data_IF_325479018456
#
_entry.id   IF_325479018456
#
_cell.length_a   1.000
_cell.length_b   1.000
_cell.length_c   1.000
_cell.angle_alpha   90.00
_cell.angle_beta   90.00
_cell.angle_gamma   90.00
#
_symmetry.space_group_name_H-M   'P 1'
#
loop_
_entity.id
_entity.type
_entity.pdbx_description
1 polymer ?
#
# COMPACT_ATOMS: atom_id res chain seq x y z
N UNK A 1 -4.47 14.68 -9.83
CA UNK A 1 -5.07 14.82 -8.71
C UNK A 1 -3.96 13.18 -7.92
N UNK A 2 -2.83 13.60 -7.93
CA UNK A 2 -2.11 12.16 -6.96
C UNK A 2 -2.92 11.48 -5.82
N UNK A 3 -3.45 12.49 -4.74
CA UNK A 3 -3.89 11.60 -4.00
C UNK A 3 -4.75 10.70 -4.14
N UNK A 4 -5.85 11.69 -5.26
CA UNK A 4 -6.93 10.69 -5.53
C UNK A 4 -6.80 9.13 -6.51
N UNK A 5 -5.70 9.22 -6.93
CA UNK A 5 -5.03 7.55 -7.27
C UNK A 5 -4.59 7.12 -6.37
N UNK A 6 -4.21 7.45 -5.61
CA UNK A 6 -4.04 6.78 -4.16
C UNK A 6 -4.46 6.03 -3.15
N UNK A 7 -5.62 7.23 -3.55
CA UNK A 7 -7.15 6.62 -2.76
C UNK A 7 -7.24 5.35 -3.44
N UNK A 8 -7.43 5.38 -4.71
CA UNK A 8 -8.19 4.17 -5.56
C UNK A 8 -7.00 2.93 -5.31
N UNK A 9 -5.80 3.28 -5.10
CA UNK A 9 -5.11 1.88 -5.65
C UNK A 9 -5.44 1.88 -4.00
N UNK A 10 -5.18 2.22 -2.86
CA UNK A 10 -5.42 1.69 -1.69
C UNK A 10 -6.97 1.05 -1.33
N UNK A 11 -8.18 1.80 -1.97
CA UNK A 11 -9.28 0.79 -1.90
C UNK A 11 -9.72 -0.51 -3.20
N UNK A 12 -8.42 -0.50 -3.93
CA UNK A 12 -8.17 -1.67 -5.35
C UNK A 12 -7.86 -2.78 -4.29
N UNK A 13 -6.62 -2.42 -3.61
CA UNK A 13 -5.52 -3.54 -2.44
C UNK A 13 -6.43 -4.15 -1.55
N UNK A 14 -7.42 -3.34 -0.89
CA UNK A 14 -8.28 -4.20 0.06
C UNK A 14 -9.33 -4.93 -0.44
N UNK A 15 -9.95 -4.34 -1.60
CA UNK A 15 -10.98 -5.36 -2.09
C UNK A 15 -9.88 -6.79 -2.57
N UNK A 16 -8.74 -6.55 -3.38
CA UNK A 16 -8.08 -7.40 -3.27
C UNK A 16 -7.53 -8.37 -2.29
N UNK A 17 -7.06 -7.97 -1.11
CA UNK A 17 -6.90 -8.61 0.17
C UNK A 17 -8.58 -9.70 0.63
N UNK A 18 -9.51 -8.92 0.50
CA UNK A 18 -10.53 -9.67 0.49
C UNK A 18 -10.54 -10.72 -0.18
N UNK A 19 -10.37 -10.73 -1.38
CA UNK A 19 -10.56 -11.98 -2.44
C UNK A 19 -9.08 -13.21 -1.89
N UNK A 20 -8.11 -12.47 -1.40
CA UNK A 20 -7.08 -13.46 -1.52
C UNK A 20 -6.53 -13.46 -0.11
N UNK A 21 -6.92 -13.80 0.82
CA UNK A 21 -6.39 -13.96 2.39
C UNK A 21 -5.13 -14.08 2.57
N UNK A 22 -3.82 -13.08 3.12
CA UNK A 22 -2.97 -13.46 3.41
C UNK A 22 -2.90 -14.07 4.84
N UNK A 23 -1.87 -14.85 5.18
CA UNK A 23 -1.58 -15.73 6.79
C UNK A 23 -1.60 -14.22 7.63
N UNK A 24 -2.26 -14.60 8.88
CA UNK A 24 -1.89 -13.69 9.73
C UNK A 24 -1.13 -12.29 10.00
N UNK A 25 -0.13 -12.40 9.99
CA UNK A 25 1.37 -11.82 10.59
C UNK A 25 0.73 -10.82 8.94
N UNK A 26 1.05 -11.47 7.77
CA UNK A 26 1.16 -10.41 6.75
C UNK A 26 0.17 -9.45 6.10
N UNK A 27 -1.39 -10.18 6.89
CA UNK A 27 -2.38 -8.89 6.70
C UNK A 27 -2.83 -8.42 8.19
N UNK A 28 -1.77 -8.67 8.54
CA UNK A 28 -2.13 -7.32 10.00
C UNK A 28 -1.08 -6.22 9.73
N UNK A 29 -0.23 -6.51 9.12
CA UNK A 29 0.76 -5.78 8.32
C UNK A 29 0.30 -4.74 8.00
N UNK A 30 0.29 -5.66 6.90
CA UNK A 30 -0.28 -4.50 5.59
C UNK A 30 -1.68 -4.14 5.48
N UNK A 31 -2.31 -4.42 6.35
CA UNK A 31 -3.56 -3.81 6.90
C UNK A 31 -3.52 -2.76 7.44
N UNK A 32 -2.54 -2.32 8.58
CA UNK A 32 -1.93 -1.39 9.12
C UNK A 32 -1.62 -0.27 8.24
N UNK A 33 -0.56 -0.80 7.71
CA UNK A 33 0.11 -0.10 6.55
C UNK A 33 -0.68 1.20 5.76
N UNK A 34 -1.67 0.06 5.17
CA UNK A 34 -2.81 0.78 4.22
C UNK A 34 -3.45 1.79 5.44
N UNK A 35 -4.05 1.22 5.86
CA UNK A 35 -4.50 2.12 7.55
C UNK A 35 -4.15 3.59 7.55
N UNK A 36 -2.58 3.60 7.66
CA UNK A 36 -1.61 4.69 7.93
C UNK A 36 -1.57 5.84 7.02
N UNK A 37 -1.68 4.88 5.69
CA UNK A 37 -1.53 5.61 4.22
C UNK A 37 -2.94 6.18 4.23
N UNK A 38 -4.11 5.77 4.25
CA UNK A 38 -4.95 6.39 4.33
C UNK A 38 -5.23 7.59 5.10
N UNK A 39 -5.09 7.50 6.32
CA UNK A 39 -4.81 8.82 7.15
C UNK A 39 -4.11 9.90 6.72
N UNK A 40 -3.11 9.39 6.45
CA UNK A 40 -1.86 10.50 6.02
C UNK A 40 -2.40 10.87 5.03
N UNK A 41 -3.26 10.37 3.76
CA UNK A 41 -4.28 11.30 2.43
C UNK A 41 -4.88 11.91 2.72
N UNK A 42 -5.49 11.77 4.14
CA UNK A 42 -6.85 12.97 4.89
C UNK A 42 -5.98 13.86 5.53
N UNK A 43 -4.96 13.88 5.85
CA UNK A 43 -4.04 14.80 6.85
C UNK A 43 -3.98 15.85 6.31
N UNK A 44 -3.79 17.31 6.60
CA UNK A 44 -2.97 18.48 5.74
C UNK A 44 -1.69 18.04 6.35
N UNK A 45 -0.99 17.10 6.82
CA UNK A 45 0.45 17.51 7.43
C UNK A 45 1.14 16.45 5.90
N UNK A 46 2.63 16.63 5.62
CA UNK A 46 3.46 16.62 5.14
C UNK A 46 3.66 15.23 5.33
N UNK A 47 2.93 14.29 4.43
CA UNK A 47 3.32 12.92 4.41
C UNK A 47 4.93 12.64 3.69
N UNK A 48 5.47 11.81 5.08
CA UNK A 48 6.82 11.24 4.18
C UNK A 48 6.85 9.70 3.52
N UNK A 49 6.29 10.42 1.88
CA UNK A 49 5.95 9.61 1.18
C UNK A 49 7.10 8.23 0.73
N UNK A 50 8.54 8.88 0.64
CA UNK A 50 9.32 8.26 0.62
C UNK A 50 9.51 6.83 1.64
N UNK A 51 9.46 6.93 2.87
CA UNK A 51 8.98 6.33 4.19
C UNK A 51 8.58 4.94 3.71
N UNK A 52 6.80 5.71 3.50
CA UNK A 52 5.68 4.51 2.92
C UNK A 52 6.11 4.07 2.29
N UNK A 53 6.57 4.18 1.25
CA UNK A 53 6.76 3.30 -0.09
C UNK A 53 7.99 2.63 -0.04
N UNK A 54 8.93 2.73 1.05
CA UNK A 54 10.02 1.87 1.63
C UNK A 54 9.24 0.51 2.55
N UNK A 55 8.39 1.29 3.39
CA UNK A 55 8.01 -0.10 4.23
C UNK A 55 6.35 -1.12 3.44
N UNK A 56 5.91 -0.72 2.63
CA UNK A 56 5.12 -1.17 1.30
C UNK A 56 6.13 -1.53 0.47
N UNK A 57 7.26 -1.67 0.18
CA UNK A 57 8.31 -2.24 -0.87
C UNK A 57 8.97 -3.39 -0.16
N UNK A 58 8.73 -3.33 1.50
CA UNK A 58 9.48 -4.70 2.16
C UNK A 58 8.59 -5.79 2.24
N UNK A 59 6.93 -5.20 2.23
CA UNK A 59 5.77 -6.17 2.65
C UNK A 59 5.55 -6.43 0.77
N UNK A 60 5.71 -5.83 0.13
CA UNK A 60 5.79 -6.57 -1.71
C UNK A 60 6.44 -7.52 -2.15
N UNK A 61 8.12 -7.06 -0.96
CA UNK A 61 8.85 -8.68 -1.65
C UNK A 61 8.69 -10.04 -0.69
N UNK A 62 8.13 -9.43 0.28
CA UNK A 62 7.77 -10.48 1.30
C UNK A 62 6.48 -11.58 0.73
N UNK A 63 5.47 -10.96 -0.32
CA UNK A 63 4.23 -11.37 -0.65
C UNK A 63 4.77 -11.79 -2.28
N UNK A 64 5.59 -11.23 -2.68
CA UNK A 64 5.98 -11.65 -4.19
C UNK A 64 5.71 -13.44 -4.68
N UNK A 65 6.88 -13.84 -4.11
CA UNK A 65 6.78 -15.75 -3.68
C UNK A 65 5.26 -16.30 -3.76
N UNK A 66 5.06 -16.47 -2.76
CA UNK A 66 3.65 -16.73 -2.37
C UNK A 66 2.18 -16.24 -2.84
N UNK A 67 1.95 -14.86 -3.12
CA UNK A 67 0.98 -13.59 -3.07
C UNK A 67 1.35 -12.97 -4.22
N UNK A 68 1.40 -13.26 -5.59
CA UNK A 68 1.80 -12.31 -6.65
C UNK A 68 0.50 -11.19 -6.71
N UNK A 69 -0.53 -11.62 -6.55
CA UNK A 69 -1.38 -11.26 -7.14
C UNK A 69 -1.76 -9.49 -6.12
N UNK A 70 -1.72 -10.41 -4.67
CA UNK A 70 -1.45 -8.87 -3.59
C UNK A 70 -0.46 -7.94 -3.95
N UNK A 71 0.69 -8.95 -4.08
CA UNK A 71 2.66 -8.23 -4.20
C UNK A 71 2.13 -6.78 -5.32
N UNK A 72 1.75 -7.50 -6.35
CA UNK A 72 1.20 -6.90 -7.64
C UNK A 72 0.60 -4.95 -7.05
N UNK A 73 -0.61 -5.44 -6.67
CA UNK A 73 -1.28 -4.26 -6.01
C UNK A 73 -0.57 -3.48 -5.15
N UNK A 74 0.00 -4.12 -4.23
CA UNK A 74 1.01 -2.99 -3.21
C UNK A 74 2.37 -2.50 -4.08
N UNK A 75 3.10 -2.96 -4.89
CA UNK A 75 3.75 -2.24 -6.13
C UNK A 75 3.28 -1.19 -6.50
N UNK A 76 1.88 -0.96 -7.07
CA UNK A 76 1.13 -0.28 -7.37
C UNK A 76 1.23 0.88 -6.91
N UNK A 77 0.75 0.69 -5.44
CA UNK A 77 0.90 1.84 -4.39
C UNK A 77 1.81 2.04 -4.14
N UNK A 78 3.04 1.63 -4.08
CA UNK A 78 4.36 2.19 -3.96
C UNK A 78 4.63 2.92 -5.36
N UNK A 79 4.72 2.53 -6.68
CA UNK A 79 5.10 3.35 -7.40
C UNK A 79 4.25 4.69 -7.40
N UNK A 80 3.08 4.54 -6.94
CA UNK A 80 2.14 5.92 -7.06
C UNK A 80 2.80 6.85 -5.42
N UNK A 81 3.39 6.19 -4.63
CA UNK A 81 3.88 7.18 -3.79
C UNK A 81 5.13 8.05 -4.02
N UNK A 82 6.12 6.90 -4.97
CA UNK A 82 7.70 7.56 -5.25
C UNK A 82 6.90 8.55 -6.61
N UNK A 83 5.98 8.63 -7.38
CA UNK A 83 5.55 9.62 -8.43
C UNK A 83 5.10 10.50 -8.07
N UNK A 84 5.03 10.37 -6.19
CA UNK A 84 4.35 11.52 -5.41
C UNK A 84 4.76 12.36 -5.05
N UNK A 85 6.62 12.08 -4.40
CA UNK A 85 7.44 12.28 -3.71
C UNK A 85 8.65 12.66 -4.16
N UNK A 86 9.15 12.52 -6.01
CA UNK A 86 9.50 13.19 -6.77
C UNK A 86 8.98 14.92 -7.01
#
# INVERSE_FOLDING_TARGET
MPKQLLGEKIAEARSILALHPLPPPHIENLQAQLCDLELHLQSHEQADYERLANLLRAAEAELEVDHPIVARVIGSIVKTLMDIGI
#
